data_IF_281774618429
#
_entry.id   IF_281774618429
#
_cell.length_a   1.000
_cell.length_b   1.000
_cell.length_c   1.000
_cell.angle_alpha   90.00
_cell.angle_beta   90.00
_cell.angle_gamma   90.00
#
_symmetry.space_group_name_H-M   'P 1'
#
loop_
_entity.id
_entity.type
_entity.pdbx_description
1 polymer ?
#
# COMPACT_ATOMS: atom_id res chain seq x y z
N UNK A 1 12.56 6.41 32.88
CA UNK A 1 11.40 6.27 31.58
C UNK A 1 11.07 6.69 30.44
N UNK A 2 11.72 7.79 30.65
CA UNK A 2 11.90 8.07 28.60
C UNK A 2 12.76 7.31 28.01
N UNK A 3 14.43 7.51 28.39
CA UNK A 3 15.14 6.53 27.90
C UNK A 3 14.72 5.42 26.93
N UNK A 4 14.19 4.83 28.10
CA UNK A 4 13.43 2.86 27.68
C UNK A 4 12.53 2.93 26.31
N UNK A 5 11.89 4.14 26.35
CA UNK A 5 10.85 4.68 24.98
C UNK A 5 11.90 5.32 24.17
N UNK A 6 13.04 5.79 23.97
CA UNK A 6 13.68 6.15 23.43
C UNK A 6 14.44 4.77 22.43
N UNK A 7 15.00 4.20 22.78
CA UNK A 7 15.82 2.93 22.45
C UNK A 7 14.40 1.75 22.05
N UNK A 8 13.17 1.83 22.47
CA UNK A 8 12.37 1.13 21.76
C UNK A 8 12.00 1.71 20.46
N UNK A 9 12.16 2.86 20.11
CA UNK A 9 11.69 2.99 18.64
C UNK A 9 12.02 2.53 17.81
N UNK A 10 13.41 2.58 17.43
CA UNK A 10 14.27 1.40 16.77
C UNK A 10 14.09 -0.10 16.59
N UNK A 11 13.67 -0.63 17.73
CA UNK A 11 13.54 -1.94 17.21
C UNK A 11 11.91 -2.47 16.91
N UNK A 12 11.26 -1.30 18.13
CA UNK A 12 9.66 -1.20 17.04
C UNK A 12 9.56 -1.16 15.46
N UNK A 13 10.33 0.05 14.80
CA UNK A 13 10.51 0.28 13.69
C UNK A 13 10.75 -0.59 13.08
N UNK A 14 12.05 -1.69 13.37
CA UNK A 14 12.72 -3.17 12.80
C UNK A 14 11.93 -4.07 12.81
N UNK A 15 10.96 -4.26 13.82
CA UNK A 15 9.80 -5.43 13.54
C UNK A 15 9.31 -4.66 12.82
N UNK A 16 8.37 -3.57 12.66
CA UNK A 16 7.72 -3.30 11.23
C UNK A 16 7.82 -3.38 10.44
N UNK A 17 8.92 -3.32 9.83
CA UNK A 17 9.56 -3.23 8.65
C UNK A 17 9.74 -4.61 8.55
N UNK A 18 10.41 -5.87 9.15
CA UNK A 18 10.23 -7.07 9.00
C UNK A 18 9.04 -7.66 8.73
N UNK A 19 7.57 -7.16 9.49
CA UNK A 19 6.34 -7.55 8.69
C UNK A 19 5.78 -6.83 7.89
N UNK A 20 6.37 -6.11 7.33
CA UNK A 20 5.89 -5.72 5.85
C UNK A 20 5.05 -4.76 6.46
N UNK A 21 4.48 -3.77 7.53
CA UNK A 21 3.94 -2.97 7.67
C UNK A 21 4.43 -1.51 7.66
N UNK A 22 3.59 -0.72 7.55
CA UNK A 22 3.83 0.83 7.38
C UNK A 22 4.66 1.43 8.87
N UNK A 23 5.26 1.68 8.61
CA UNK A 23 7.01 2.53 9.24
C UNK A 23 6.49 3.14 9.69
N UNK A 24 5.53 4.43 8.97
CA UNK A 24 5.08 5.69 10.12
C UNK A 24 3.96 5.58 11.05
N UNK A 25 3.03 4.51 10.50
CA UNK A 25 1.60 4.46 11.47
C UNK A 25 2.23 3.65 12.86
N UNK A 26 3.34 3.22 12.70
CA UNK A 26 4.08 1.97 14.03
C UNK A 26 5.20 3.15 14.90
N UNK A 27 5.59 4.13 13.92
CA UNK A 27 6.73 4.87 14.71
C UNK A 27 5.68 5.82 15.54
N UNK A 28 4.69 6.22 15.21
CA UNK A 28 3.69 7.21 16.04
C UNK A 28 3.11 6.17 17.34
N UNK A 29 2.56 5.20 17.17
CA UNK A 29 2.54 3.80 18.17
C UNK A 29 3.89 3.90 19.52
N UNK A 30 5.17 3.91 18.36
CA UNK A 30 5.96 3.54 19.54
C UNK A 30 7.08 4.71 20.42
N UNK A 31 6.09 5.91 19.58
CA UNK A 31 6.18 7.40 20.51
C UNK A 31 5.20 7.31 21.80
N UNK A 32 4.12 7.47 21.33
CA UNK A 32 2.86 7.19 22.31
C UNK A 32 2.93 6.33 23.84
N UNK A 33 3.25 4.93 22.57
CA UNK A 33 2.87 3.99 23.88
C UNK A 33 4.54 3.16 23.67
N UNK A 34 5.50 3.56 23.64
CA UNK A 34 6.66 2.82 23.66
C UNK A 34 6.88 1.42 23.50
N UNK A 35 7.42 0.62 25.08
CA UNK A 35 7.87 -0.51 24.29
C UNK A 35 6.33 -1.24 24.53
N UNK A 36 5.25 -0.79 25.13
CA UNK A 36 3.81 -1.58 25.10
C UNK A 36 3.86 -1.45 23.27
N UNK A 37 4.07 -0.91 22.33
CA UNK A 37 3.65 -0.75 20.84
C UNK A 37 4.03 -1.94 20.69
N UNK A 38 4.70 -3.00 21.18
CA UNK A 38 5.05 -4.57 20.90
C UNK A 38 4.08 -5.50 20.62
N UNK A 39 2.76 -5.54 21.90
CA UNK A 39 1.92 -6.23 21.94
C UNK A 39 0.66 -5.78 20.52
N UNK A 40 0.36 -4.61 20.51
CA UNK A 40 -0.20 -4.23 19.04
C UNK A 40 0.38 -5.01 17.50
N UNK A 41 2.13 -4.70 17.84
CA UNK A 41 2.91 -5.26 17.30
C UNK A 41 2.96 -6.72 16.76
N UNK A 42 2.24 -7.16 17.61
CA UNK A 42 2.32 -9.20 18.08
C UNK A 42 1.12 -9.39 17.23
N UNK A 43 -0.19 -8.66 17.71
CA UNK A 43 -1.88 -9.18 17.88
C UNK A 43 -2.42 -8.43 16.90
N UNK A 44 -1.81 -7.50 15.74
CA UNK A 44 -2.56 -6.94 14.79
C UNK A 44 -2.26 -8.02 13.78
N UNK A 45 -2.86 -8.79 13.22
CA UNK A 45 -2.97 -9.36 11.78
C UNK A 45 -2.45 -8.84 11.25
N UNK A 46 -0.98 -9.64 10.42
CA UNK A 46 -0.46 -8.93 9.35
C UNK A 46 -1.59 -9.52 8.11
N UNK A 47 -2.05 -8.62 7.44
CA UNK A 47 -2.57 -8.44 6.11
C UNK A 47 -1.68 -8.60 5.24
N UNK A 48 -1.96 -9.84 4.26
CA UNK A 48 -1.03 -10.01 3.26
C UNK A 48 -0.92 -8.86 2.64
N UNK A 49 0.15 -7.99 1.98
CA UNK A 49 0.47 -6.79 1.27
C UNK A 49 -0.47 -7.47 -0.13
N UNK A 50 -1.56 -7.10 -0.15
CA UNK A 50 -2.44 -7.05 -1.03
C UNK A 50 -1.56 -6.55 -2.42
N UNK A 51 -1.02 -7.09 -3.09
CA UNK A 51 -0.69 -6.41 -4.44
C UNK A 51 -1.84 -5.84 -5.13
N UNK A 52 -1.60 -4.62 -5.12
CA UNK A 52 -2.79 -3.69 -5.56
C UNK A 52 -3.22 -4.07 -6.53
N UNK A 53 -4.51 -4.92 -6.59
CA UNK A 53 -4.99 -4.93 -7.83
C UNK A 53 -5.51 -3.57 -8.02
N UNK A 54 -5.39 -3.16 -8.96
CA UNK A 54 -5.94 -1.94 -9.64
C UNK A 54 -7.37 -1.93 -9.65
N UNK A 55 -8.48 -1.61 -9.05
CA UNK A 55 -9.77 -2.25 -8.94
C UNK A 55 -10.26 -2.13 -10.81
N UNK A 56 -10.79 -2.97 -10.77
CA UNK A 56 -11.20 -3.38 -12.27
C UNK A 56 -12.11 -2.15 -13.17
N UNK A 57 -13.09 -1.10 -12.20
CA UNK A 57 -13.39 -0.33 -12.64
C UNK A 57 -12.24 1.08 -13.84
N UNK A 58 -11.18 1.31 -12.72
CA UNK A 58 -10.66 2.38 -13.39
C UNK A 58 -9.50 1.78 -14.31
N UNK A 59 -9.47 0.22 -14.66
CA UNK A 59 -8.88 -0.26 -15.40
C UNK A 59 -9.32 -0.39 -16.86
N UNK A 60 -10.86 -0.57 -16.84
CA UNK A 60 -11.98 -0.17 -17.52
C UNK A 60 -12.44 1.16 -18.46
N UNK A 61 -11.99 2.16 -17.24
CA UNK A 61 -12.59 3.54 -17.60
C UNK A 61 -10.74 3.80 -18.71
N UNK A 62 -9.61 3.78 -18.26
CA UNK A 62 -8.56 3.79 -18.89
C UNK A 62 -8.52 3.32 -20.37
N UNK A 63 -9.13 1.61 -20.29
CA UNK A 63 -9.35 1.78 -21.75
C UNK A 63 -10.22 1.68 -22.56
N UNK A 64 -11.54 2.13 -22.16
CA UNK A 64 -12.34 2.62 -23.09
C UNK A 64 -11.90 4.19 -22.96
N UNK A 65 -11.11 5.09 -22.21
CA UNK A 65 -10.61 6.48 -22.77
C UNK A 65 -9.76 6.36 -24.02
N UNK A 66 -8.85 5.54 -23.53
CA UNK A 66 -7.66 4.99 -24.67
C UNK A 66 -8.15 4.85 -26.28
N UNK A 67 -9.42 3.49 -25.99
CA UNK A 67 -10.30 2.89 -27.23
C UNK A 67 -11.23 4.07 -27.97
N UNK A 68 -11.55 4.93 -27.03
CA UNK A 68 -12.57 5.76 -27.47
C UNK A 68 -11.15 7.30 -28.54
N UNK A 69 -10.24 7.01 -28.01
CA UNK A 69 -8.93 8.25 -28.55
C UNK A 69 -8.71 7.54 -29.78
N UNK A 70 -8.22 6.08 -29.87
CA UNK A 70 -8.07 5.40 -31.13
C UNK A 70 -9.06 5.15 -31.94
N UNK A 71 -10.08 4.90 -31.59
CA UNK A 71 -11.22 5.19 -32.35
C UNK A 71 -11.71 5.91 -33.49
N UNK A 72 -11.15 7.15 -32.68
CA UNK A 72 -11.37 8.82 -33.33
C UNK A 72 -10.42 8.65 -34.78
N UNK A 73 -9.29 8.17 -34.62
CA UNK A 73 -8.40 8.26 -35.68
C UNK A 73 -8.80 7.44 -36.92
N UNK A 74 -9.19 5.82 -36.46
CA UNK A 74 -9.54 5.08 -37.48
C UNK A 74 -11.08 5.76 -38.17
N UNK A 75 -10.33 6.15 -39.64
CA UNK A 75 -11.24 6.63 -40.24
C UNK A 75 -12.07 5.47 -41.21
N UNK A 76 -11.65 4.35 -41.36
CA UNK A 76 -12.28 3.46 -42.43
C UNK A 76 -12.28 2.11 -41.72
N UNK A 77 -13.38 1.02 -42.01
CA UNK A 77 -13.89 -0.23 -41.07
C UNK A 77 -12.87 -1.09 -41.52
N UNK A 78 -11.98 -0.93 -42.67
CA UNK A 78 -10.92 -1.90 -42.53
C UNK A 78 -9.59 -1.84 -42.30
N UNK A 79 -9.42 -0.98 -41.38
CA UNK A 79 -8.32 -0.81 -40.17
C UNK A 79 -8.41 -1.50 -39.38
N UNK A 80 -9.72 -2.27 -38.94
CA UNK A 80 -9.84 -3.07 -37.70
C UNK A 80 -9.87 -4.33 -37.85
N UNK A 81 -10.06 -4.59 -38.80
CA UNK A 81 -9.98 -6.50 -39.14
C UNK A 81 -8.08 -6.42 -39.49
N UNK A 82 -6.95 -6.52 -38.69
CA UNK A 82 -5.76 -7.07 -38.25
C UNK A 82 -6.18 -8.38 -37.17
#
# INVERSE_FOLDING_TARGET
MYWINLIAIPFVLLLAWAKGRGLFRWAVMAYIFGFWSFVPLFMVRVKPIRIYEIPKPIKQFVTTHVFRRELKGVMYPKDLQK
#
